data_IF_593359935112
#
_entry.id   IF_593359935112
#
_cell.length_a   1.000
_cell.length_b   1.000
_cell.length_c   1.000
_cell.angle_alpha   90.00
_cell.angle_beta   90.00
_cell.angle_gamma   90.00
#
_symmetry.space_group_name_H-M   'P 1'
#
loop_
_entity.id
_entity.type
_entity.pdbx_description
1 polymer ?
#
# COMPACT_ATOMS: atom_id res chain seq x y z
N UNK A 1 8.98 20.72 -4.22
CA UNK A 1 9.42 20.44 -5.00
C UNK A 1 10.36 19.47 -5.56
N UNK A 2 10.03 18.99 -7.05
CA UNK A 2 10.40 17.57 -7.87
C UNK A 2 11.28 17.34 -7.76
N UNK A 3 12.85 17.83 -7.00
CA UNK A 3 13.91 17.27 -6.77
C UNK A 3 14.28 16.00 -6.09
N UNK A 4 15.48 15.59 -5.79
CA UNK A 4 16.41 14.41 -5.21
C UNK A 4 15.84 15.11 -3.51
N UNK A 5 15.40 14.75 -2.42
CA UNK A 5 16.15 15.28 -1.01
C UNK A 5 17.10 14.99 -0.60
N UNK A 6 18.17 14.11 -1.00
CA UNK A 6 19.24 14.30 -0.95
C UNK A 6 20.18 14.92 -1.48
N UNK A 7 20.20 15.10 -2.82
CA UNK A 7 21.34 15.98 -3.65
C UNK A 7 20.78 17.00 -4.42
N UNK A 8 19.62 17.36 -4.19
CA UNK A 8 18.70 18.12 -4.92
C UNK A 8 18.67 18.28 -6.89
N UNK A 9 18.91 17.44 -7.29
CA UNK A 9 19.15 16.89 -8.61
C UNK A 9 17.86 16.94 -9.04
N UNK A 10 17.63 17.55 -10.41
CA UNK A 10 16.69 17.26 -11.25
C UNK A 10 16.46 15.97 -12.54
N UNK A 11 17.51 15.39 -12.15
CA UNK A 11 18.08 14.08 -12.70
C UNK A 11 17.79 12.89 -12.24
N UNK A 12 16.09 12.73 -12.06
CA UNK A 12 15.83 10.95 -11.73
C UNK A 12 14.79 10.74 -12.75
N UNK A 13 14.49 9.54 -12.40
CA UNK A 13 13.56 8.35 -13.58
C UNK A 13 13.03 7.62 -12.78
N UNK A 14 11.98 6.97 -13.21
CA UNK A 14 11.13 5.85 -12.39
C UNK A 14 11.67 4.59 -12.42
N UNK A 15 11.44 3.29 -11.60
CA UNK A 15 12.20 1.86 -11.87
C UNK A 15 10.99 1.33 -11.19
N UNK A 16 10.92 0.33 -12.11
CA UNK A 16 9.76 -0.95 -11.73
C UNK A 16 9.92 -1.21 -10.45
N UNK A 17 8.96 -1.30 -9.49
CA UNK A 17 9.17 -1.55 -8.28
C UNK A 17 8.01 -3.71 -8.22
N UNK A 18 9.00 -4.79 -7.88
CA UNK A 18 8.28 -5.72 -7.90
C UNK A 18 7.36 -6.02 -6.66
N UNK A 19 6.36 -4.98 -6.23
CA UNK A 19 5.70 -4.77 -5.13
C UNK A 19 5.65 -5.86 -4.21
N UNK A 20 6.60 -6.42 -3.45
CA UNK A 20 6.88 -7.13 -1.99
C UNK A 20 7.53 -6.40 -1.30
N UNK A 21 7.35 -6.94 0.26
CA UNK A 21 7.64 -6.79 1.06
C UNK A 21 6.91 -7.02 2.80
N UNK A 22 7.47 -6.58 3.44
CA UNK A 22 6.28 -6.91 4.86
C UNK A 22 5.74 -5.58 5.52
N UNK A 23 4.68 -6.25 6.08
CA UNK A 23 3.62 -5.01 6.63
C UNK A 23 4.23 -4.18 7.66
N UNK A 24 4.55 -3.22 7.97
CA UNK A 24 5.23 -1.89 8.92
C UNK A 24 4.35 -2.04 10.09
N UNK A 25 3.16 -1.09 9.38
CA UNK A 25 2.35 -1.30 10.58
C UNK A 25 0.65 -0.80 9.85
N UNK A 26 -0.39 -0.91 10.49
CA UNK A 26 -1.72 -0.86 9.84
C UNK A 26 -2.99 0.04 10.73
N UNK A 27 -3.90 0.44 10.55
CA UNK A 27 -5.28 1.09 11.81
C UNK A 27 -6.21 0.37 11.15
N UNK A 28 -7.23 0.22 11.51
CA UNK A 28 -8.39 -0.31 10.75
C UNK A 28 -9.65 1.07 10.71
N UNK A 29 -10.00 1.40 10.12
CA UNK A 29 -10.58 2.76 9.97
C UNK A 29 -12.53 2.28 10.25
N UNK A 30 -12.39 2.66 11.59
CA UNK A 30 -14.16 2.60 11.72
C UNK A 30 -15.36 3.58 11.66
N UNK A 31 -14.88 4.90 11.38
CA UNK A 31 -15.90 6.13 11.13
C UNK A 31 -15.07 7.14 10.69
N UNK A 32 -15.38 8.37 9.77
CA UNK A 32 -16.72 8.06 8.86
C UNK A 32 -16.53 7.08 7.83
N UNK A 33 -17.10 5.98 7.37
CA UNK A 33 -16.75 5.62 6.21
C UNK A 33 -17.80 6.23 5.08
N UNK A 34 -16.60 6.24 4.00
CA UNK A 34 -16.75 7.01 2.94
C UNK A 34 -17.81 6.02 1.67
N UNK A 35 -18.90 6.37 0.81
CA UNK A 35 -19.24 5.02 0.19
C UNK A 35 -18.52 4.33 -0.79
N UNK A 36 -17.25 4.56 -0.95
CA UNK A 36 -16.33 3.55 -1.49
C UNK A 36 -15.86 2.44 -0.83
N UNK A 37 -15.70 2.52 0.30
CA UNK A 37 -15.57 1.49 1.47
C UNK A 37 -16.23 1.00 2.24
N UNK A 38 -16.45 -0.43 2.12
CA UNK A 38 -17.58 -1.29 2.98
C UNK A 38 -17.14 -1.55 4.29
N UNK A 39 -18.08 -1.70 5.59
CA UNK A 39 -17.65 -1.16 6.79
C UNK A 39 -15.93 -1.08 7.50
N UNK A 40 -15.43 -1.48 8.65
CA UNK A 40 -14.34 -1.32 9.11
C UNK A 40 -13.43 -1.80 8.14
N UNK A 41 -12.81 -0.76 7.51
CA UNK A 41 -11.53 -1.32 6.65
C UNK A 41 -10.25 -0.54 6.87
N UNK A 42 -8.77 -1.80 6.48
CA UNK A 42 -7.47 -1.53 6.90
C UNK A 42 -6.79 -0.79 5.85
N UNK A 43 -5.90 0.08 6.53
CA UNK A 43 -5.16 0.71 5.96
C UNK A 43 -3.65 -0.24 6.14
N UNK A 44 -2.83 -0.19 5.82
CA UNK A 44 -1.14 -0.68 5.98
C UNK A 44 -0.42 0.25 5.44
N UNK A 45 1.02 0.05 5.97
CA UNK A 45 1.72 0.36 5.68
C UNK A 45 2.78 -0.63 5.09
N UNK A 46 3.83 -0.85 3.55
CA UNK A 46 4.38 -1.79 3.31
C UNK A 46 5.43 -1.26 3.28
N UNK A 47 6.65 -2.09 3.91
CA UNK A 47 7.84 -1.70 3.75
C UNK A 47 8.26 -2.56 2.43
N UNK A 48 8.75 -2.11 1.82
CA UNK A 48 8.99 -2.91 0.50
C UNK A 48 10.18 -3.24 0.42
N UNK A 49 10.61 -4.47 0.01
CA UNK A 49 11.96 -4.53 -0.42
C UNK A 49 12.97 -3.98 -1.24
N UNK A 50 12.96 -3.33 -1.61
CA UNK A 50 13.51 -1.88 -1.94
C UNK A 50 13.43 -0.63 -1.08
N UNK A 51 13.44 -0.92 0.07
CA UNK A 51 13.23 -0.09 1.26
C UNK A 51 12.23 0.98 1.26
N UNK A 52 11.90 1.22 0.21
CA UNK A 52 10.73 2.16 0.13
C UNK A 52 9.15 1.87 1.27
N UNK A 53 8.32 2.80 1.61
CA UNK A 53 7.22 2.84 2.27
C UNK A 53 6.23 3.34 1.46
N UNK A 54 5.25 2.10 1.24
CA UNK A 54 3.55 2.51 0.44
C UNK A 54 2.76 2.00 0.97
N UNK A 55 1.61 3.60 1.15
CA UNK A 55 0.60 3.20 2.19
C UNK A 55 -0.71 2.71 0.82
N UNK A 56 -1.42 1.45 1.47
CA UNK A 56 -2.25 1.35 0.60
C UNK A 56 -3.92 0.73 1.77
N UNK A 57 -4.62 0.06 0.95
CA UNK A 57 -5.78 -0.33 2.05
C UNK A 57 -5.36 -2.34 1.99
N UNK A 58 -5.71 -2.52 2.85
CA UNK A 58 -5.74 -3.77 3.01
C UNK A 58 -6.69 -4.76 2.77
N UNK A 59 -6.62 -6.10 2.01
CA UNK A 59 -7.30 -6.66 1.36
C UNK A 59 -8.13 -7.48 2.48
N UNK A 60 -9.29 -7.68 2.23
CA UNK A 60 -10.44 -8.49 2.70
C UNK A 60 -10.41 -7.91 4.62
N UNK A 61 -10.27 -7.27 4.53
CA UNK A 61 -10.63 -6.63 6.01
C UNK A 61 -9.41 -6.22 7.00
N UNK A 62 -9.26 -6.27 8.24
CA UNK A 62 -8.47 -5.90 9.47
C UNK A 62 -8.56 -7.67 10.05
N UNK A 63 -9.29 -8.62 9.86
CA UNK A 63 -8.81 -9.35 10.98
C UNK A 63 -8.33 -10.43 10.92
N UNK A 64 -7.25 -10.55 9.62
CA UNK A 64 -5.77 -11.44 9.90
C UNK A 64 -4.39 -10.91 9.42
N UNK A 65 -4.52 -9.51 9.98
CA UNK A 65 -3.28 -8.84 9.69
C UNK A 65 -2.73 -8.86 10.86
N UNK A 66 -1.08 -8.87 10.49
CA UNK A 66 -0.25 -9.37 11.42
C UNK A 66 1.19 -7.88 10.81
N UNK A 67 2.16 -7.50 11.84
CA UNK A 67 3.22 -6.67 11.61
C UNK A 67 3.70 -7.75 11.28
N UNK A 68 4.86 -7.56 10.82
CA UNK A 68 6.22 -8.60 9.67
C UNK A 68 5.41 -9.33 9.28
N UNK A 69 4.51 -9.50 9.09
CA UNK A 69 3.85 -10.38 7.82
C UNK A 69 4.58 -10.05 6.02
N UNK A 70 4.35 -11.31 5.76
CA UNK A 70 5.22 -10.99 4.06
C UNK A 70 3.89 -10.20 2.60
N UNK A 71 3.76 -9.77 2.77
CA UNK A 71 3.29 -9.11 1.85
C UNK A 71 3.32 -8.77 -0.08
N UNK A 72 2.34 -8.45 -0.95
CA UNK A 72 2.54 -8.42 -1.62
C UNK A 72 1.27 -6.83 -2.05
N UNK A 73 1.71 -6.23 -3.30
CA UNK A 73 1.82 -4.58 -3.59
C UNK A 73 0.62 -5.33 -4.86
N UNK A 74 -1.17 -5.61 -4.89
CA UNK A 74 -1.80 -5.89 -6.20
C UNK A 74 -2.56 -4.29 -6.15
N UNK A 75 -3.46 -4.57 -7.52
CA UNK A 75 -4.35 -2.99 -8.08
C UNK A 75 -5.51 -3.70 -8.04
N UNK A 76 -6.68 -3.03 -7.57
CA UNK A 76 -7.90 -3.31 -7.13
C UNK A 76 -8.53 -2.01 -8.43
N UNK A 77 -9.25 -2.63 -9.51
CA UNK A 77 -10.05 -1.46 -10.89
C UNK A 77 -10.97 -0.46 -10.19
N UNK A 78 -10.73 0.19 -10.24
CA UNK A 78 -12.24 1.27 -9.91
C UNK A 78 -12.74 1.66 -11.09
N UNK A 79 -13.69 2.19 -11.36
CA UNK A 79 -14.92 2.90 -11.99
C UNK A 79 -14.17 4.07 -12.48
N UNK A 80 -14.33 4.53 -13.78
CA UNK A 80 -13.76 4.76 -14.95
C UNK A 80 -12.12 4.87 -14.97
N UNK A 81 -11.66 3.52 -15.15
CA UNK A 81 -10.76 3.07 -15.65
C UNK A 81 -9.57 3.39 -14.91
N UNK A 82 -9.70 3.72 -13.82
CA UNK A 82 -8.63 4.23 -12.71
C UNK A 82 -8.05 2.33 -11.65
N UNK A 83 -7.19 2.63 -11.77
CA UNK A 83 -6.49 1.22 -10.26
C UNK A 83 -5.64 1.79 -9.24
N UNK A 84 -6.34 1.49 -8.16
CA UNK A 84 -5.51 2.19 -6.70
C UNK A 84 -4.42 0.69 -6.03
N UNK A 85 -3.49 0.96 -5.44
CA UNK A 85 -2.60 -0.05 -5.03
C UNK A 85 -3.35 -0.71 -3.92
N UNK A 86 -3.63 -2.05 -3.91
CA UNK A 86 -3.84 -2.88 -2.58
C UNK A 86 -2.88 -3.63 -1.66
N UNK A 87 -3.29 -3.74 -0.74
CA UNK A 87 -1.89 -4.75 0.13
C UNK A 87 -2.90 -6.20 0.73
N UNK A 88 -2.22 -7.02 0.14
CA UNK A 88 -2.64 -8.72 -0.35
C UNK A 88 -1.34 -9.90 0.78
N UNK A 89 -2.02 -10.71 1.47
CA UNK A 89 -0.90 -11.60 2.14
C UNK A 89 -0.11 -11.99 0.75
N UNK A 90 1.00 -12.73 0.65
CA UNK A 90 1.85 -13.26 -0.01
C UNK A 90 1.49 -14.82 -0.07
N UNK A 91 0.78 -14.86 -0.96
CA UNK A 91 0.76 -17.12 -1.15
C UNK A 91 1.94 -17.64 -0.69
N UNK A 92 2.16 -18.62 0.50
CA UNK A 92 3.30 -19.10 0.47
C UNK A 92 4.07 -20.42 -0.67
#
# INVERSE_FOLDING_TARGET
MPVCPRCHSFDWDFVPSPGKGVLFSFTTVHAPLVESFDRPYGVGIVELDEQTRLVAVLQDGPTSWRIGMRVKVDFFDCEGGFALPVICPEAT
#
